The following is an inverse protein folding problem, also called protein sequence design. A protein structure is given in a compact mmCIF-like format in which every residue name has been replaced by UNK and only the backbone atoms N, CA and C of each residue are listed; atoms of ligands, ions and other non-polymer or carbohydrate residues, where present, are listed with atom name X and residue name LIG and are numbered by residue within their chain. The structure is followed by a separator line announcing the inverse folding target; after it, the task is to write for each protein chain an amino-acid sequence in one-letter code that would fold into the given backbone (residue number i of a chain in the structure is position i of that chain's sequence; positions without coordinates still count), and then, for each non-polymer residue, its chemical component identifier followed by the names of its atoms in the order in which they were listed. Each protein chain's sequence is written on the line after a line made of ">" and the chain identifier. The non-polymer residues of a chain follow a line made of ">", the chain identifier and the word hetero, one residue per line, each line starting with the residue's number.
data_IF_134897513558
#
_entry.id   IF_134897513558
#
_cell.length_a   1.000
_cell.length_b   1.000
_cell.length_c   1.000
_cell.angle_alpha   90.00
_cell.angle_beta   90.00
_cell.angle_gamma   90.00
#
_symmetry.space_group_name_H-M   'P 1'
#
loop_
_entity.id
_entity.type
_entity.pdbx_description
1 polymer ?
#
# COMPACT_ATOMS: atom_id res chain seq x y z
N UNK A 1 -28.09 -2.44 -28.16
CA UNK A 1 -27.21 -2.86 -26.68
C UNK A 1 -27.45 -2.22 -25.45
N UNK A 2 -27.91 -1.95 -24.55
CA UNK A 2 -27.69 -1.54 -23.52
C UNK A 2 -26.70 -0.88 -23.35
N UNK A 3 -27.03 0.67 -23.62
CA UNK A 3 -26.26 1.64 -23.02
C UNK A 3 -25.50 1.68 -21.30
N UNK A 4 -24.04 1.86 -21.21
CA UNK A 4 -23.84 1.91 -19.72
C UNK A 4 -24.12 3.48 -19.12
N UNK A 5 -24.71 3.22 -18.24
CA UNK A 5 -25.38 4.51 -17.69
C UNK A 5 -24.28 4.93 -16.64
N UNK A 6 -23.55 6.07 -16.17
CA UNK A 6 -22.66 6.66 -15.14
C UNK A 6 -23.71 7.36 -14.48
N UNK A 7 -23.27 7.56 -13.05
CA UNK A 7 -23.58 8.09 -12.15
C UNK A 7 -22.36 8.71 -11.02
N UNK A 8 -22.45 9.94 -10.89
CA UNK A 8 -21.78 10.59 -10.02
C UNK A 8 -22.77 10.00 -8.46
N UNK A 9 -21.67 9.85 -7.47
CA UNK A 9 -21.75 9.75 -6.20
C UNK A 9 -22.23 10.53 -5.70
N UNK A 10 -23.19 11.28 -5.19
CA UNK A 10 -23.75 12.19 -4.65
C UNK A 10 -24.26 12.39 -3.12
N UNK A 11 -24.41 11.65 -2.54
CA UNK A 11 -25.14 11.11 -1.51
C UNK A 11 -24.05 9.95 -0.39
N UNK A 12 -24.58 9.87 0.89
CA UNK A 12 -24.48 9.01 1.43
C UNK A 12 -24.68 7.43 0.98
N UNK A 13 -25.79 7.24 0.36
CA UNK A 13 -26.42 5.90 -0.17
C UNK A 13 -25.68 5.63 -1.29
N UNK A 14 -25.36 6.30 -2.06
CA UNK A 14 -24.57 6.14 -3.47
C UNK A 14 -22.86 5.92 -2.94
N UNK A 15 -22.45 6.15 -2.05
CA UNK A 15 -21.23 5.79 -1.60
C UNK A 15 -21.40 4.90 -0.68
N UNK A 16 -22.11 4.49 -0.40
CA UNK A 16 -22.81 3.59 0.57
C UNK A 16 -22.35 2.08 -0.73
N UNK A 17 -22.96 2.22 -1.95
CA UNK A 17 -23.01 1.69 -2.85
C UNK A 17 -21.26 1.58 -3.66
N UNK A 18 -20.98 2.71 -3.79
CA UNK A 18 -19.63 2.55 -4.35
C UNK A 18 -18.29 1.96 -3.50
N UNK A 19 -18.25 1.65 -2.07
CA UNK A 19 -18.07 1.19 -1.06
C UNK A 19 -18.63 -0.29 -1.27
N UNK A 20 -19.92 -1.12 -0.88
CA UNK A 20 -19.92 -2.18 -1.34
C UNK A 20 -19.77 -2.93 -2.22
N UNK A 21 -20.18 -2.09 -3.45
CA UNK A 21 -19.54 -2.86 -4.92
C UNK A 21 -18.37 -3.76 -4.84
N UNK A 22 -17.28 -3.42 -3.97
CA UNK A 22 -16.31 -4.35 -4.28
C UNK A 22 -16.75 -5.88 -3.56
N UNK A 23 -16.89 -5.71 -2.07
CA UNK A 23 -17.54 -7.01 -1.64
C UNK A 23 -18.51 -7.85 -2.51
N UNK A 24 -19.08 -7.33 -3.21
CA UNK A 24 -20.32 -7.93 -3.95
C UNK A 24 -19.47 -8.72 -5.27
N UNK A 25 -18.36 -8.03 -5.74
CA UNK A 25 -17.71 -8.53 -6.59
C UNK A 25 -16.95 -9.24 -6.53
N UNK A 26 -16.41 -9.25 -5.84
CA UNK A 26 -15.48 -10.54 -5.20
C UNK A 26 -15.90 -11.40 -4.30
N UNK A 27 -17.14 -11.64 -3.86
CA UNK A 27 -17.73 -12.45 -2.50
C UNK A 27 -17.34 -14.10 -3.04
N UNK A 28 -16.73 -14.35 -1.82
CA UNK A 28 -16.11 -15.99 -2.45
C UNK A 28 -14.53 -16.32 -3.10
N UNK A 29 -14.48 -15.31 -3.67
CA UNK A 29 -12.93 -15.20 -4.29
C UNK A 29 -11.85 -15.37 -2.81
N UNK A 30 -11.09 -16.49 -3.13
CA UNK A 30 -10.27 -16.83 -2.10
C UNK A 30 -8.49 -16.14 -2.30
N UNK A 31 -8.68 -15.27 -2.99
CA UNK A 31 -7.43 -14.03 -3.50
C UNK A 31 -7.75 -12.82 -2.85
N UNK A 32 -8.48 -12.39 -2.60
CA UNK A 32 -8.75 -11.03 -2.21
C UNK A 32 -8.71 -10.68 -0.85
N UNK A 33 -7.75 -9.42 -0.88
CA UNK A 33 -7.63 -8.93 0.40
C UNK A 33 -8.60 -8.02 0.95
N UNK A 34 -10.34 -8.23 1.23
CA UNK A 34 -11.14 -7.00 1.41
C UNK A 34 -10.66 -5.86 2.79
N UNK A 35 -10.74 -4.79 2.06
CA UNK A 35 -10.35 -3.55 3.48
C UNK A 35 -10.71 -3.40 4.31
N UNK A 36 -11.31 -3.11 5.72
CA UNK A 36 -12.37 -2.71 6.42
C UNK A 36 -13.03 -1.82 6.18
N UNK A 37 -14.65 -2.35 5.98
CA UNK A 37 -15.57 -1.06 6.11
C UNK A 37 -15.77 0.45 6.82
N UNK A 38 -14.77 0.57 7.67
CA UNK A 38 -14.59 1.91 8.18
C UNK A 38 -13.37 2.33 7.72
N UNK A 39 -12.55 1.90 7.08
CA UNK A 39 -11.15 2.42 6.68
C UNK A 39 -11.67 2.94 5.12
N UNK A 40 -12.62 2.15 4.90
CA UNK A 40 -13.10 2.97 3.18
C UNK A 40 -14.27 4.27 3.42
N UNK A 41 -14.89 3.63 4.81
CA UNK A 41 -15.54 4.89 4.58
C UNK A 41 -14.75 5.99 5.05
N UNK A 42 -13.79 5.69 5.72
CA UNK A 42 -12.64 6.89 6.15
C UNK A 42 -11.91 7.48 4.87
N UNK A 43 -11.67 6.91 4.26
CA UNK A 43 -10.52 7.16 2.75
C UNK A 43 -11.54 8.44 2.06
N UNK A 44 -12.78 7.62 2.08
CA UNK A 44 -13.76 8.04 0.55
C UNK A 44 -14.73 9.90 1.58
N UNK A 45 -14.48 9.56 2.65
CA UNK A 45 -14.80 10.93 3.90
C UNK A 45 -14.22 11.93 3.52
N UNK A 46 -14.43 13.42 2.78
CA UNK A 46 -14.10 14.45 2.46
C UNK A 46 -13.86 15.27 4.14
N UNK A 47 -14.52 15.08 4.89
CA UNK A 47 -14.31 16.00 5.99
C UNK A 47 -12.89 14.72 7.22
N UNK A 48 -12.52 13.07 6.58
CA UNK A 48 -11.96 12.82 7.78
C UNK A 48 -10.65 12.58 7.32
N UNK A 49 -10.43 12.17 5.73
CA UNK A 49 -9.06 11.60 5.38
C UNK A 49 -8.00 12.90 4.98
N UNK A 50 -7.29 13.21 5.61
CA UNK A 50 -6.16 14.38 5.62
C UNK A 50 -5.81 14.26 4.01
N UNK A 51 -5.81 13.55 3.01
CA UNK A 51 -5.29 13.65 1.71
C UNK A 51 -5.84 14.96 0.65
N UNK A 52 -7.36 15.04 1.56
CA UNK A 52 -8.38 16.22 1.26
C UNK A 52 -7.86 17.66 1.00
N UNK A 53 -6.62 17.85 1.86
CA UNK A 53 -6.09 19.00 1.74
C UNK A 53 -4.95 19.57 0.90
N UNK A 54 -5.04 18.48 -0.08
CA UNK A 54 -4.55 18.91 -1.47
C UNK A 54 -4.56 18.09 -2.32
N UNK A 55 -6.16 17.16 -1.69
CA UNK A 55 -6.62 16.39 -3.09
C UNK A 55 -7.81 16.44 -3.33
N UNK A 56 -8.43 16.75 -4.58
CA UNK A 56 -9.61 16.66 -4.95
C UNK A 56 -10.32 14.93 -5.74
N UNK A 57 -11.49 14.66 -5.63
CA UNK A 57 -12.18 13.36 -5.97
C UNK A 57 -13.19 13.77 -6.04
N UNK A 58 -13.47 12.53 -7.35
CA UNK A 58 -15.52 12.66 -7.55
C UNK A 58 -15.55 10.65 -7.47
N UNK A 59 -16.33 10.38 -7.55
CA UNK A 59 -16.54 8.75 -7.32
C UNK A 59 -17.91 8.46 -8.39
N UNK A 60 -17.69 7.64 -9.45
CA UNK A 60 -18.50 7.47 -10.50
C UNK A 60 -18.96 5.73 -10.46
N UNK A 61 -20.75 5.56 -10.61
CA UNK A 61 -21.00 4.24 -10.52
C UNK A 61 -21.19 3.78 -11.87
N UNK A 62 -21.11 2.99 -12.38
CA UNK A 62 -21.58 2.59 -13.66
C UNK A 62 -22.94 1.58 -13.36
N UNK A 63 -23.95 2.03 -14.17
CA UNK A 63 -24.87 0.83 -14.19
C UNK A 63 -25.43 0.11 -15.92
N UNK A 64 -25.72 -0.85 -15.97
CA UNK A 64 -26.34 -1.55 -16.87
C UNK A 64 -27.40 -2.12 -16.55
N UNK A 65 -28.16 -1.75 -17.92
CA UNK A 65 -29.80 -2.53 -17.15
C UNK A 65 -30.51 -2.24 -15.78
N UNK A 66 -30.41 -1.23 -15.07
CA UNK A 66 -30.49 -0.61 -13.99
C UNK A 66 -29.67 -2.07 -12.51
N UNK A 67 -28.62 -2.48 -13.15
CA UNK A 67 -27.84 -2.98 -12.12
C UNK A 67 -26.24 -2.68 -12.13
N UNK A 68 -25.89 -2.56 -10.88
CA UNK A 68 -24.30 -1.78 -10.77
C UNK A 68 -23.35 -2.79 -10.94
N UNK A 69 -22.63 -2.45 -11.97
CA UNK A 69 -21.80 -3.23 -12.94
C UNK A 69 -20.32 -2.90 -13.10
N UNK A 70 -20.21 -1.97 -11.95
CA UNK A 70 -18.79 -1.33 -11.99
C UNK A 70 -18.55 0.22 -11.15
N UNK A 71 -17.42 0.56 -10.47
CA UNK A 71 -17.38 1.95 -9.64
C UNK A 71 -15.71 2.52 -10.10
N UNK A 72 -15.05 3.71 -9.93
CA UNK A 72 -14.12 4.32 -10.23
C UNK A 72 -13.95 5.37 -9.40
N UNK A 73 -13.12 5.89 -9.04
CA UNK A 73 -12.34 6.44 -8.14
C UNK A 73 -11.71 7.51 -9.31
N UNK A 74 -12.00 8.81 -9.45
CA UNK A 74 -10.97 10.19 -10.18
C UNK A 74 -10.51 11.06 -8.96
N UNK A 75 -9.26 10.91 -9.26
CA UNK A 75 -8.36 11.79 -7.87
C UNK A 75 -7.60 12.96 -8.42
N UNK A 76 -7.44 13.70 -8.43
CA UNK A 76 -6.28 15.10 -8.61
C UNK A 76 -5.39 15.29 -7.06
N UNK A 77 -4.33 14.89 -7.05
CA UNK A 77 -3.28 15.42 -6.51
C UNK A 77 -2.37 16.11 -6.73
N UNK A 78 -2.70 17.51 -6.17
CA UNK A 78 -1.66 18.57 -6.54
C UNK A 78 -0.67 18.59 -5.97
N UNK A 79 -0.20 17.79 -4.95
CA UNK A 79 0.95 17.71 -4.54
C UNK A 79 1.82 17.16 -5.66
N UNK A 80 1.32 15.74 -5.90
CA UNK A 80 1.95 15.26 -6.58
C UNK A 80 2.33 15.90 -8.33
N UNK A 81 0.82 16.04 -8.76
CA UNK A 81 1.33 17.08 -9.99
C UNK A 81 2.17 18.44 -10.03
N UNK A 82 2.50 18.99 -8.78
CA UNK A 82 3.28 20.02 -8.88
C UNK A 82 4.57 19.48 -8.41
N UNK A 83 4.82 18.31 -7.70
CA UNK A 83 6.46 17.75 -7.19
C UNK A 83 7.01 17.07 -9.02
N UNK A 84 5.89 16.65 -9.58
CA UNK A 84 6.67 15.93 -10.61
C UNK A 84 6.10 16.25 -12.07
N UNK A 85 5.71 17.62 -11.69
CA UNK A 85 5.20 18.52 -13.00
C UNK A 85 4.71 17.86 -14.39
N UNK A 86 3.55 16.94 -13.58
CA UNK A 86 2.90 15.91 -14.47
C UNK A 86 1.04 16.07 -13.99
N UNK A 87 0.54 17.40 -15.07
CA UNK A 87 -1.10 17.65 -14.59
C UNK A 87 -1.81 16.36 -14.94
N UNK A 88 -1.92 15.69 -14.05
CA UNK A 88 -2.45 14.73 -13.91
C UNK A 88 -3.71 13.99 -13.22
N UNK A 89 -5.11 13.24 -13.70
CA UNK A 89 -5.95 13.39 -13.02
C UNK A 89 -5.35 11.44 -12.54
N UNK A 90 -5.69 11.41 -11.72
CA UNK A 90 -5.71 9.59 -11.22
C UNK A 90 -7.09 8.54 -11.37
N UNK A 91 -7.14 7.62 -11.95
CA UNK A 91 -7.99 6.80 -11.73
C UNK A 91 -7.82 5.59 -10.40
N UNK A 92 -8.42 5.32 -9.30
CA UNK A 92 -8.28 4.34 -8.35
C UNK A 92 -9.21 3.19 -7.78
N UNK A 93 -9.22 2.70 -7.25
CA UNK A 93 -10.60 1.90 -6.68
C UNK A 93 -11.61 1.51 -7.95
N UNK A 94 -10.78 1.17 -9.23
CA UNK A 94 -11.23 0.79 -10.55
C UNK A 94 -12.30 -1.04 -10.00
N UNK A 95 -13.19 -1.33 -10.40
CA UNK A 95 -13.93 -2.27 -9.92
C UNK A 95 -14.80 -2.56 -10.57
N UNK A 96 -15.02 -3.37 -12.23
CA UNK A 96 -16.00 -3.86 -12.83
C UNK A 96 -16.52 -5.57 -13.19
N UNK A 97 -17.28 -5.40 -13.33
CA UNK A 97 -17.82 -6.63 -14.42
C UNK A 97 -16.97 -6.90 -15.74
N UNK A 98 -16.82 -8.17 -15.92
CA UNK A 98 -16.29 -8.38 -17.77
C UNK A 98 -16.98 -8.13 -18.54
N UNK A 99 -16.64 -6.81 -19.13
CA UNK A 99 -17.13 -5.81 -19.63
C UNK A 99 -16.87 -4.78 -20.11
N UNK A 100 -16.23 -4.60 -20.91
CA UNK A 100 -15.14 -3.32 -22.29
C UNK A 100 -15.65 -2.25 -21.97
N UNK A 101 -16.99 -2.18 -22.64
CA UNK A 101 -18.05 -0.83 -22.19
C UNK A 101 -18.22 -0.19 -20.68
N UNK A 102 -18.22 -0.78 -20.12
CA UNK A 102 -18.04 -0.61 -18.68
C UNK A 102 -17.13 -0.21 -18.51
N UNK A 103 -16.09 -0.94 -18.76
CA UNK A 103 -14.36 0.25 -18.91
C UNK A 103 -14.19 1.09 -19.52
N UNK A 104 -14.81 1.53 -20.82
CA UNK A 104 -14.56 2.49 -21.30
C UNK A 104 -15.95 3.43 -20.40
N UNK A 105 -16.77 3.42 -20.42
CA UNK A 105 -17.80 4.19 -19.73
C UNK A 105 -16.97 4.96 -17.99
N UNK A 106 -16.29 4.40 -17.16
CA UNK A 106 -15.92 4.25 -16.72
C UNK A 106 -14.49 5.07 -16.35
N UNK A 107 -13.83 4.58 -17.40
CA UNK A 107 -13.04 5.54 -17.72
C UNK A 107 -12.92 6.76 -18.23
N UNK A 108 -13.59 6.75 -19.21
CA UNK A 108 -14.39 7.81 -19.82
C UNK A 108 -14.79 9.15 -19.08
N UNK A 109 -15.60 9.16 -17.55
CA UNK A 109 -16.24 9.69 -16.40
C UNK A 109 -15.06 10.60 -16.23
N UNK A 110 -13.61 9.75 -15.93
CA UNK A 110 -12.57 10.02 -15.25
C UNK A 110 -11.95 10.96 -15.83
N UNK A 111 -11.47 10.66 -17.07
CA UNK A 111 -10.73 11.88 -18.50
C UNK A 111 -11.81 13.35 -18.58
N UNK A 112 -13.02 12.79 -19.20
CA UNK A 112 -13.95 14.02 -18.71
C UNK A 112 -13.59 14.81 -17.18
N UNK A 113 -13.30 14.13 -16.33
CA UNK A 113 -13.58 14.86 -14.87
C UNK A 113 -11.61 15.22 -15.00
N UNK A 114 -10.82 14.98 -15.68
CA UNK A 114 -9.91 15.34 -15.91
C UNK A 114 -9.56 16.93 -16.90
N UNK A 115 -10.44 16.69 -17.74
CA UNK A 115 -10.48 18.03 -19.11
C UNK A 115 -10.93 18.95 -18.28
N UNK A 116 -12.16 18.70 -17.62
CA UNK A 116 -12.60 20.22 -17.16
C UNK A 116 -12.08 20.29 -15.85
N UNK A 117 -11.08 20.06 -15.44
CA UNK A 117 -9.76 20.52 -14.10
C UNK A 117 -8.33 21.01 -14.90
N UNK A 118 -8.87 20.78 -16.35
CA UNK A 118 -7.44 21.33 -17.06
C UNK A 118 -6.29 19.91 -16.58
N UNK A 119 -6.53 18.75 -16.53
CA UNK A 119 -5.40 18.15 -16.47
C UNK A 119 -5.06 17.53 -18.02
N UNK A 120 -3.71 17.14 -18.31
CA UNK A 120 -3.44 16.13 -19.79
C UNK A 120 -3.11 15.36 -19.48
N UNK A 121 -3.07 14.66 -18.53
CA UNK A 121 -3.03 13.24 -18.86
C UNK A 121 -3.93 12.63 -17.62
N UNK A 122 -4.50 10.85 -18.06
CA UNK A 122 -4.91 10.21 -16.78
C UNK A 122 -3.81 9.33 -16.73
N UNK A 123 -3.87 8.76 -15.46
CA UNK A 123 -2.70 7.86 -14.97
C UNK A 123 -3.75 6.55 -13.62
N UNK A 124 -3.19 5.43 -13.37
CA UNK A 124 -3.93 4.49 -12.47
C UNK A 124 -3.27 2.80 -13.10
N UNK A 125 -3.88 2.27 -12.32
CA UNK A 125 -4.57 2.76 -10.73
C UNK A 125 -3.55 3.31 -9.37
N UNK A 126 -4.30 4.39 -9.71
CA UNK A 126 -3.69 5.16 -7.80
C UNK A 126 -4.59 5.84 -7.34
N UNK A 127 -4.29 5.71 -6.08
CA UNK A 127 -5.00 6.03 -4.37
C UNK A 127 -5.14 7.75 -4.57
N UNK A 128 -5.22 8.29 -3.32
CA UNK A 128 -4.88 9.67 -3.05
C UNK A 128 -3.54 9.51 -3.19
N UNK A 129 -2.99 8.76 -2.31
CA UNK A 129 -1.31 8.97 -2.39
C UNK A 129 -0.72 7.53 -2.11
N UNK A 130 0.34 7.20 -2.22
CA UNK A 130 1.51 5.94 -2.21
C UNK A 130 1.04 5.11 -1.00
N UNK A 131 0.10 5.52 0.34
CA UNK A 131 0.12 4.98 1.02
C UNK A 131 -1.83 4.07 0.43
N UNK A 132 -2.31 4.12 -0.32
CA UNK A 132 -2.97 3.29 -0.80
C UNK A 132 -2.80 2.61 -2.36
N UNK A 133 -3.81 1.98 -1.99
CA UNK A 133 -3.35 1.04 -3.58
C UNK A 133 -2.79 1.18 -4.72
N UNK A 134 -1.98 0.70 -4.68
CA UNK A 134 -1.32 0.82 -6.58
C UNK A 134 -1.30 0.04 -7.27
N UNK A 135 -1.53 0.17 -8.73
CA UNK A 135 -1.16 -0.32 -9.80
C UNK A 135 -2.13 -2.07 -9.81
N UNK A 136 -3.08 -2.57 -11.00
CA UNK A 136 -3.38 -3.46 -11.90
C UNK A 136 -2.35 -4.70 -11.46
N UNK A 137 -2.96 -5.66 -11.03
CA UNK A 137 -2.22 -6.87 -10.91
C UNK A 137 -2.52 -7.18 -12.46
N UNK A 138 -1.53 -7.60 -12.83
CA UNK A 138 -0.64 -8.60 -14.26
C UNK A 138 -0.65 -10.22 -14.05
N UNK A 139 0.17 -10.41 -13.34
CA UNK A 139 0.60 -11.60 -13.29
C UNK A 139 0.87 -12.19 -11.26
N UNK A 140 0.11 -13.24 -10.92
CA UNK A 140 0.06 -13.72 -9.77
C UNK A 140 -1.89 -14.20 -9.55
N UNK A 141 -2.69 -14.17 -9.94
CA UNK A 141 -4.03 -14.34 -9.94
C UNK A 141 -4.49 -15.30 -8.98
N UNK A 142 -3.35 -16.03 -9.23
CA UNK A 142 -3.74 -17.39 -7.74
C UNK A 142 -3.14 -16.51 -6.90
N UNK A 143 -2.23 -15.97 -6.43
CA UNK A 143 -1.68 -15.68 -5.16
C UNK A 143 -2.47 -15.05 -4.48
N UNK A 144 -2.35 -15.09 -2.99
CA UNK A 144 -2.95 -14.60 -2.07
C UNK A 144 -2.67 -12.78 -1.83
N UNK A 145 -3.91 -11.96 -2.12
CA UNK A 145 -3.47 -10.52 -1.62
C UNK A 145 -3.23 -10.04 -0.54
N UNK A 146 -2.84 -8.61 -0.15
CA UNK A 146 -2.34 -8.60 1.29
C UNK A 146 -3.53 -6.94 1.46
N UNK A 147 -3.26 -6.57 3.03
CA UNK A 147 -4.37 -5.78 3.23
C UNK A 147 -3.94 -4.07 2.27
N UNK A 148 -2.56 -4.30 1.84
CA UNK A 148 -2.02 -2.74 1.45
C UNK A 148 -2.05 -3.27 -0.27
N UNK A 149 -2.21 -4.34 -0.88
CA UNK A 149 -2.88 -3.91 -2.03
C UNK A 149 -3.95 -4.06 -2.50
N UNK A 150 -4.71 -3.80 -4.08
CA UNK A 150 -5.93 -4.28 -4.31
C UNK A 150 -5.94 -5.51 -5.50
N UNK A 151 -6.87 -6.84 -5.07
CA UNK A 151 -7.18 -8.08 -6.24
C UNK A 151 -7.72 -7.34 -7.31
N UNK A 152 -7.65 -7.92 -8.39
CA UNK A 152 -8.05 -7.70 -9.34
C UNK A 152 -8.01 -9.23 -10.76
N UNK A 153 -9.35 -9.30 -11.17
CA UNK A 153 -9.79 -10.09 -11.79
C UNK A 153 -8.64 -10.54 -13.02
N UNK A 154 -8.16 -11.47 -13.56
CA UNK A 154 -7.60 -11.74 -15.07
C UNK A 154 -7.89 -10.73 -16.03
N UNK A 155 -9.21 -10.93 -16.20
CA UNK A 155 -9.99 -10.04 -17.11
C UNK A 155 -9.75 -8.39 -17.14
N UNK A 156 -9.55 -7.98 -16.52
CA UNK A 156 -8.49 -6.32 -15.82
C UNK A 156 -7.67 -5.86 -17.20
N UNK A 157 -6.69 -6.55 -17.22
CA UNK A 157 -5.65 -6.06 -17.77
C UNK A 157 -6.11 -6.86 -19.38
N UNK A 158 -6.79 -7.72 -19.74
CA UNK A 158 -7.16 -7.72 -21.31
C UNK A 158 -7.93 -6.43 -21.87
N UNK A 159 -8.78 -6.71 -20.94
CA UNK A 159 -9.81 -5.03 -20.82
C UNK A 159 -9.01 -4.11 -21.18
N UNK A 160 -8.03 -3.40 -20.18
CA UNK A 160 -6.67 -2.67 -20.34
C UNK A 160 -6.37 -2.64 -22.23
N UNK A 161 -5.99 -3.60 -22.43
CA UNK A 161 -5.12 -4.29 -24.04
C UNK A 161 -6.17 -3.53 -25.05
N UNK A 162 -7.23 -3.72 -24.37
CA UNK A 162 -8.33 -3.59 -25.75
C UNK A 162 -9.07 -1.55 -25.59
N UNK A 163 -7.89 -1.06 -24.76
CA UNK A 163 -8.48 0.82 -24.60
C UNK A 163 -7.22 1.32 -25.18
N UNK A 164 -7.93 1.92 -26.46
CA UNK A 164 -6.95 2.61 -27.36
C UNK A 164 -6.09 3.90 -26.59
N UNK A 165 -4.79 4.20 -26.38
CA UNK A 165 -4.21 5.23 -26.10
C UNK A 165 -3.95 4.94 -24.78
N UNK A 166 -4.47 3.84 -24.32
CA UNK A 166 -3.82 3.46 -22.85
C UNK A 166 -2.52 2.61 -23.54
N UNK A 167 -1.18 3.02 -22.45
CA UNK A 167 0.12 2.90 -22.39
C UNK A 167 0.45 2.18 -20.80
N UNK A 168 1.77 1.57 -20.46
CA UNK A 168 2.57 1.07 -19.45
C UNK A 168 2.88 2.60 -19.15
N UNK A 169 2.82 2.75 -18.15
CA UNK A 169 3.56 3.85 -17.38
C UNK A 169 4.73 3.29 -16.51
N UNK A 170 4.40 2.35 -15.51
CA UNK A 170 4.91 2.04 -14.45
C UNK A 170 4.45 0.42 -14.16
N UNK A 171 5.42 -0.74 -13.53
CA UNK A 171 5.19 -1.65 -13.08
C UNK A 171 5.76 -1.52 -11.91
N UNK A 172 5.23 -2.69 -11.26
CA UNK A 172 5.86 -2.81 -9.83
C UNK A 172 5.70 -4.53 -10.07
N UNK A 173 7.05 -4.99 -9.15
CA UNK A 173 7.07 -6.26 -8.70
C UNK A 173 6.60 -6.88 -7.13
N UNK A 174 6.26 -7.88 -6.98
CA UNK A 174 5.82 -8.22 -5.50
C UNK A 174 6.40 -9.64 -4.90
N UNK A 175 7.45 -9.98 -3.76
CA UNK A 175 7.98 -10.55 -3.43
C UNK A 175 7.76 -11.97 -2.13
N UNK A 176 7.66 -13.06 -2.09
CA UNK A 176 7.81 -13.64 -1.32
C UNK A 176 9.23 -14.00 -0.82
N UNK A 177 9.60 -13.42 0.74
CA UNK A 177 10.74 -13.73 0.85
C UNK A 177 10.61 -14.62 2.59
N UNK A 178 11.23 -16.12 1.99
CA UNK A 178 11.19 -17.29 3.24
C UNK A 178 12.24 -16.90 4.13
N UNK A 179 11.19 -16.93 5.65
CA UNK A 179 12.22 -16.76 6.77
C UNK A 179 12.68 -18.16 6.92
N UNK A 180 14.25 -17.66 7.34
CA UNK A 180 15.28 -18.72 7.58
C UNK A 180 15.03 -19.66 8.62
N UNK A 181 15.08 -21.09 8.74
CA UNK A 181 14.78 -21.90 9.41
C UNK A 181 16.23 -22.17 10.60
N UNK A 182 17.06 -21.78 10.14
CA UNK A 182 18.34 -22.11 10.75
C UNK A 182 18.77 -20.96 11.53
N UNK A 183 18.17 -19.88 11.87
CA UNK A 183 18.69 -18.64 12.25
C UNK A 183 18.98 -17.74 10.87
N UNK A 184 19.01 -16.47 11.42
CA UNK A 184 19.51 -15.46 10.18
C UNK A 184 20.84 -15.39 9.73
N UNK A 185 21.00 -15.42 8.02
CA UNK A 185 22.02 -15.86 7.65
C UNK A 185 23.36 -15.50 7.95
N UNK A 186 24.41 -15.70 8.18
CA UNK A 186 25.87 -15.23 8.97
C UNK A 186 26.13 -14.36 8.43
N UNK A 187 26.30 -14.06 7.47
CA UNK A 187 27.11 -13.01 6.84
C UNK A 187 25.77 -11.69 6.64
N UNK A 188 24.74 -11.96 7.14
CA UNK A 188 23.76 -10.45 7.42
C UNK A 188 24.15 -10.08 8.94
N UNK A 189 24.34 -11.14 9.82
CA UNK A 189 24.99 -11.18 11.14
C UNK A 189 25.95 -10.02 11.11
N UNK A 190 27.06 -11.02 10.18
CA UNK A 190 28.70 -10.30 10.84
C UNK A 190 28.39 -8.70 10.11
N UNK A 191 27.81 -8.53 8.94
CA UNK A 191 27.25 -7.32 8.49
C UNK A 191 27.11 -5.72 9.16
N UNK A 192 25.74 -6.33 10.06
CA UNK A 192 24.83 -5.78 10.72
C UNK A 192 26.09 -5.35 12.06
N UNK A 193 26.41 -6.39 12.78
CA UNK A 193 26.99 -5.85 13.81
C UNK A 193 28.86 -4.84 13.19
N UNK A 194 29.15 -5.52 12.35
CA UNK A 194 30.45 -4.58 11.68
C UNK A 194 30.09 -3.14 11.52
N UNK A 195 28.55 -3.33 10.60
CA UNK A 195 28.10 -1.12 10.62
C UNK A 195 27.88 -0.88 12.06
N UNK A 196 27.00 -1.29 12.87
CA UNK A 196 27.36 -0.77 14.05
C UNK A 196 28.20 -0.45 14.89
N UNK A 197 28.99 -1.24 14.80
CA UNK A 197 30.08 -0.96 15.67
C UNK A 197 30.92 0.33 15.04
N UNK A 198 31.18 0.02 13.40
CA UNK A 198 31.72 1.33 12.37
C UNK A 198 31.23 2.29 12.65
N UNK A 199 29.71 2.77 12.18
CA UNK A 199 29.29 3.58 12.27
C UNK A 199 28.65 4.02 13.56
N UNK A 200 28.56 3.81 14.61
CA UNK A 200 28.19 3.85 15.87
C UNK A 200 26.40 4.02 15.64
N UNK A 201 25.91 2.98 14.46
CA UNK A 201 24.49 2.55 14.43
C UNK A 201 24.37 2.09 15.71
N UNK A 202 23.07 2.16 16.36
CA UNK A 202 22.28 1.47 17.27
C UNK A 202 20.81 0.88 16.48
N UNK A 203 19.84 -0.39 17.08
CA UNK A 203 18.79 -0.49 17.27
C UNK A 203 17.77 -0.60 17.88
N UNK A 204 17.28 0.04 18.66
CA UNK A 204 16.19 0.23 19.81
C UNK A 204 15.22 -0.39 20.15
N UNK A 205 15.39 -0.97 21.47
CA UNK A 205 13.98 -1.37 21.27
C UNK A 205 13.05 -0.62 22.11
N UNK A 206 12.05 -0.43 21.42
CA UNK A 206 11.03 0.96 20.99
C UNK A 206 9.57 0.09 22.19
N UNK A 207 9.42 0.89 23.17
CA UNK A 207 7.78 1.02 24.15
C UNK A 207 7.09 2.24 23.29
N UNK A 208 5.92 1.09 23.49
CA UNK A 208 4.76 2.04 23.21
C UNK A 208 4.28 3.61 23.44
N UNK A 209 4.82 3.65 24.29
CA UNK A 209 4.93 4.90 25.02
C UNK A 209 6.09 5.78 24.16
N UNK A 210 7.34 6.10 23.88
CA UNK A 210 7.98 6.47 23.41
C UNK A 210 7.29 6.66 21.58
N UNK A 211 6.88 5.81 21.17
CA UNK A 211 6.15 6.13 19.91
C UNK A 211 4.99 7.02 19.65
N UNK A 212 4.62 7.45 20.66
CA UNK A 212 3.10 8.74 20.77
C UNK A 212 3.38 9.41 22.20
N UNK A 213 4.75 9.32 22.61
CA UNK A 213 5.24 9.85 23.74
C UNK A 213 6.40 11.59 23.08
N UNK A 214 6.85 11.65 24.39
CA UNK A 214 7.73 12.91 23.88
C UNK A 214 8.72 12.73 22.61
N UNK A 215 9.50 11.58 23.03
CA UNK A 215 10.27 10.91 21.65
C UNK A 215 10.02 10.67 20.40
N UNK A 216 8.31 11.11 20.54
CA UNK A 216 8.08 11.17 18.94
C UNK A 216 8.25 10.26 17.88
N UNK A 217 8.61 9.21 18.37
CA UNK A 217 8.99 7.78 17.30
C UNK A 217 8.05 7.70 16.03
N UNK A 218 7.09 7.82 16.15
CA UNK A 218 5.95 7.46 15.67
C UNK A 218 6.32 8.78 13.91
N UNK A 219 5.98 9.76 14.48
CA UNK A 219 6.62 11.00 13.71
C UNK A 219 7.96 10.64 13.13
N UNK A 220 9.24 10.32 13.84
CA UNK A 220 10.52 10.72 13.52
C UNK A 220 10.71 9.32 12.52
N UNK A 221 9.64 8.23 12.74
CA UNK A 221 9.61 7.04 11.41
C UNK A 221 8.76 7.70 10.08
N UNK A 222 8.06 8.29 10.03
CA UNK A 222 7.13 8.94 8.69
C UNK A 222 7.98 10.11 7.91
N UNK A 223 9.01 10.93 9.11
CA UNK A 223 9.97 11.72 8.31
C UNK A 223 10.91 10.91 7.63
N UNK A 224 11.35 9.79 8.11
CA UNK A 224 12.57 8.79 7.06
C UNK A 224 11.28 8.35 6.32
N UNK A 225 10.61 8.13 6.39
CA UNK A 225 9.82 7.41 5.14
C UNK A 225 9.76 8.60 4.08
N UNK A 226 9.20 9.72 4.59
CA UNK A 226 9.05 11.09 3.55
C UNK A 226 10.45 11.38 2.64
N UNK A 227 11.58 11.13 3.08
CA UNK A 227 13.02 11.67 2.70
C UNK A 227 12.81 10.71 1.90
N UNK A 228 12.93 9.03 2.61
CA UNK A 228 13.54 7.75 1.52
C UNK A 228 12.41 7.30 0.59
N UNK A 229 11.23 8.14 0.40
CA UNK A 229 10.13 7.70 -0.72
C UNK A 229 9.75 8.88 -1.78
N UNK A 230 10.58 10.43 -1.40
CA UNK A 230 10.12 11.28 -2.33
C UNK A 230 11.12 11.44 -3.75
N UNK A 231 11.35 10.13 -4.49
CA UNK A 231 11.82 9.68 -5.52
C UNK A 231 11.19 8.75 -6.44
N UNK A 232 10.25 7.96 -5.24
CA UNK A 232 9.56 6.86 -5.79
C UNK A 232 7.78 7.40 -6.20
N UNK A 233 7.64 6.77 -7.97
CA UNK A 233 6.37 6.62 -8.31
C UNK A 233 5.11 6.88 -7.90
N UNK A 234 4.53 7.98 -7.92
CA UNK A 234 3.05 7.93 -7.22
C UNK A 234 3.12 8.87 -5.62
N UNK A 235 4.67 8.52 -5.48
CA UNK A 235 4.52 9.35 -4.06
C UNK A 235 4.37 10.89 -4.07
N UNK A 236 3.57 11.48 -3.23
CA UNK A 236 3.64 13.16 -2.80
C UNK A 236 4.18 13.14 -1.29
N UNK A 237 4.95 13.80 -0.68
CA UNK A 237 4.94 14.12 1.02
C UNK A 237 3.95 14.38 1.50
N UNK A 238 4.16 13.71 2.79
CA UNK A 238 3.04 13.11 3.34
C UNK A 238 2.64 14.96 4.63
N UNK A 239 1.76 15.53 4.49
CA UNK A 239 1.30 16.57 5.84
C UNK A 239 1.94 16.39 7.13
N UNK A 240 1.48 17.20 7.65
CA UNK A 240 1.69 17.17 9.46
C UNK A 240 0.59 16.30 9.55
N UNK A 241 -0.38 16.48 9.58
CA UNK A 241 -2.00 15.92 9.90
C UNK A 241 -2.18 14.73 9.43
N UNK A 242 -1.57 14.47 8.30
CA UNK A 242 -1.25 13.25 7.42
C UNK A 242 -0.45 11.97 8.60
N UNK A 243 0.71 12.69 9.04
CA UNK A 243 1.55 12.09 9.81
C UNK A 243 0.85 11.21 11.26
N UNK A 244 0.43 12.50 11.56
CA UNK A 244 -0.76 12.70 12.85
C UNK A 244 -1.66 11.61 13.08
N UNK A 245 -2.55 11.27 12.00
CA UNK A 245 -3.38 10.72 11.68
C UNK A 245 -3.22 9.25 11.25
N UNK A 246 -1.69 9.02 10.76
CA UNK A 246 -1.35 7.66 10.49
C UNK A 246 -0.62 7.04 11.54
N UNK A 247 0.29 7.63 12.63
CA UNK A 247 0.19 7.66 13.70
C UNK A 247 -0.59 7.13 14.65
N UNK A 248 -1.57 8.16 14.61
CA UNK A 248 -2.89 7.39 15.44
C UNK A 248 -3.99 6.21 15.31
N UNK A 249 -3.57 6.00 13.67
CA UNK A 249 -4.39 5.11 13.13
C UNK A 249 -3.85 3.67 12.97
N UNK A 250 -2.21 3.50 12.66
CA UNK A 250 -2.03 2.48 12.48
C UNK A 250 -0.80 1.91 13.49
N UNK A 251 0.17 2.64 14.29
CA UNK A 251 0.99 2.99 15.05
C UNK A 251 0.07 1.68 16.47
N UNK A 252 -0.95 2.29 16.87
CA UNK A 252 -2.26 1.61 17.97
C UNK A 252 -2.05 0.03 17.81
N UNK A 253 -2.04 -0.76 16.45
CA UNK A 253 -1.72 -1.79 16.39
C UNK A 253 -0.69 -2.66 15.93
N UNK A 254 0.63 -2.02 16.03
CA UNK A 254 1.96 -2.44 15.27
C UNK A 254 2.69 -2.97 16.72
N UNK A 255 2.91 -4.43 16.61
CA UNK A 255 3.35 -4.82 17.61
C UNK A 255 4.87 -3.99 17.95
N UNK A 256 5.23 -3.60 18.65
CA UNK A 256 6.65 -2.76 18.87
C UNK A 256 8.10 -3.76 18.44
N UNK A 257 8.28 -4.97 18.88
CA UNK A 257 9.12 -5.52 17.81
C UNK A 257 9.15 -6.08 16.68
N UNK A 258 8.27 -5.79 15.70
CA UNK A 258 7.70 -5.22 14.22
C UNK A 258 8.46 -4.51 13.91
N UNK A 259 8.65 -3.30 14.61
CA UNK A 259 9.01 -2.11 14.43
C UNK A 259 10.23 -2.25 14.77
N UNK A 260 11.18 -2.14 13.58
CA UNK A 260 12.61 -1.86 13.58
C UNK A 260 12.96 -0.06 13.58
N UNK A 261 13.83 0.51 13.78
CA UNK A 261 14.48 2.16 14.09
C UNK A 261 15.76 1.74 13.91
N UNK A 262 16.38 2.29 13.53
CA UNK A 262 17.88 2.72 13.37
C UNK A 262 18.34 3.65 13.63
N UNK A 263 19.43 3.85 14.13
CA UNK A 263 19.81 5.35 14.80
C UNK A 263 20.92 5.95 14.40
N UNK A 264 21.32 6.91 14.19
CA UNK A 264 23.14 7.49 14.31
C UNK A 264 23.39 8.26 15.50
N UNK A 265 24.11 7.40 16.52
CA UNK A 265 24.36 7.85 18.09
C UNK A 265 25.93 8.90 17.80
N UNK A 266 26.18 9.39 16.60
CA UNK A 266 26.92 10.39 16.33
C UNK A 266 26.26 11.86 16.48
N UNK A 267 25.31 11.93 16.25
CA UNK A 267 23.89 12.92 15.92
C UNK A 267 23.76 13.54 18.08
N UNK A 268 23.77 14.74 17.64
CA UNK A 268 23.66 15.02 19.20
C UNK A 268 21.86 14.79 19.74
N UNK A 269 20.76 14.07 18.92
CA UNK A 269 19.88 13.42 19.20
C UNK A 269 19.38 12.49 18.55
N UNK A 270 20.46 11.56 18.69
CA UNK A 270 20.35 10.22 18.39
C UNK A 270 19.37 10.29 16.99
N UNK A 271 19.63 10.71 15.52
CA UNK A 271 18.47 10.98 14.63
C UNK A 271 18.21 9.66 13.68
N UNK A 272 17.03 8.88 13.56
CA UNK A 272 16.85 8.29 13.28
C UNK A 272 17.04 7.96 11.13
N UNK A 273 17.71 7.58 10.99
CA UNK A 273 18.49 6.79 9.42
C UNK A 273 17.50 5.74 8.92
N UNK A 274 16.84 5.11 9.55
CA UNK A 274 16.37 3.92 8.67
C UNK A 274 15.36 2.81 9.67
N UNK A 275 14.47 2.91 9.09
CA UNK A 275 13.15 2.57 9.21
C UNK A 275 12.57 0.86 8.78
N UNK A 276 12.12 -0.11 9.23
CA UNK A 276 11.33 -1.40 9.07
C UNK A 276 9.90 -1.38 9.90
N UNK A 277 8.71 -1.30 9.14
CA UNK A 277 7.53 -1.67 9.51
C UNK A 277 6.98 -2.75 9.14
N UNK A 278 6.68 -3.80 9.70
CA UNK A 278 5.75 -5.18 9.44
C UNK A 278 4.60 -5.69 10.29
N UNK A 279 3.67 -6.59 9.72
CA UNK A 279 2.58 -6.63 10.70
C UNK A 279 2.22 -8.42 10.33
N UNK A 280 2.14 -8.52 10.88
CA UNK A 280 0.78 -10.09 11.08
C UNK A 280 0.02 -10.05 9.70
N UNK A 281 0.28 -10.90 8.84
CA UNK A 281 -0.85 -10.70 7.72
C UNK A 281 -1.86 -10.83 7.97
N UNK A 282 -2.97 -9.75 7.46
CA UNK A 282 -4.36 -10.00 8.25
C UNK A 282 -5.35 -10.33 7.15
N UNK A 283 -4.90 -10.98 5.93
CA UNK A 283 -6.20 -10.68 4.49
C UNK A 283 -6.74 -12.09 4.92
N UNK A 284 -6.14 -12.91 5.50
CA UNK A 284 -7.44 -14.26 6.04
C UNK A 284 -8.34 -14.09 7.34
N UNK A 285 -8.02 -13.32 8.35
CA UNK A 285 -8.80 -12.65 9.28
C UNK A 285 -9.90 -11.28 8.76
N UNK A 286 -9.39 -10.84 7.31
CA UNK A 286 -10.20 -9.57 6.64
C UNK A 286 -11.12 -10.34 5.90
N UNK A 287 -11.01 -11.74 5.32
CA UNK A 287 -11.67 -12.35 4.57
C UNK A 287 -13.05 -13.01 5.19
N UNK A 288 -12.98 -13.22 6.44
CA UNK A 288 -13.51 -13.54 7.48
C UNK A 288 -14.41 -12.30 7.93
N UNK A 289 -14.48 -11.19 7.72
CA UNK A 289 -15.33 -10.14 7.92
C UNK A 289 -16.02 -9.88 6.82
N UNK A 290 -17.30 -10.36 7.42
CA UNK A 290 -18.76 -10.32 6.12
C UNK A 290 -18.62 -8.54 5.94
N UNK A 291 -18.17 -8.53 4.35
CA UNK A 291 -18.48 -7.02 3.95
C UNK A 291 -17.55 -6.15 4.43
N UNK A 292 -16.40 -6.37 4.74
CA UNK A 292 -15.01 -5.57 5.68
C UNK A 292 -15.55 -5.13 7.16
N UNK A 293 -16.69 -5.77 7.44
CA UNK A 293 -17.49 -5.75 8.84
C UNK A 293 -16.47 -6.44 10.10
N UNK A 294 -16.21 -5.60 11.44
CA UNK A 294 -15.82 -6.18 12.44
C UNK A 294 -16.68 -6.75 13.15
N UNK A 295 -18.24 -6.44 13.27
CA UNK A 295 -18.78 -6.67 14.22
C UNK A 295 -20.30 -7.33 12.98
N UNK A 296 -20.52 -8.45 13.77
CA UNK A 296 -20.47 -8.84 15.14
C UNK A 296 -18.88 -10.17 15.98
N UNK A 297 -18.36 -10.47 14.81
CA UNK A 297 -17.23 -11.53 14.81
C UNK A 297 -15.94 -11.57 13.73
N UNK A 298 -16.06 -10.52 13.05
CA UNK A 298 -14.43 -10.35 12.51
C UNK A 298 -13.99 -9.69 13.43
N UNK A 299 -13.64 -8.92 14.26
CA UNK A 299 -13.15 -8.44 15.19
C UNK A 299 -11.73 -9.69 15.90
N UNK A 300 -12.77 -10.38 16.04
CA UNK A 300 -11.99 -11.50 17.08
C UNK A 300 -11.16 -12.40 15.66
N UNK A 301 -11.45 -12.51 14.82
CA UNK A 301 -10.28 -12.96 13.43
C UNK A 301 -8.87 -12.11 13.62
N UNK A 302 -9.45 -10.84 13.14
CA UNK A 302 -8.34 -9.76 13.43
C UNK A 302 -7.46 -9.67 14.76
N UNK A 303 -7.79 -9.62 15.67
CA UNK A 303 -6.76 -9.73 16.82
C UNK A 303 -6.46 -11.07 17.18
N UNK A 304 -6.79 -12.26 16.44
CA UNK A 304 -6.07 -13.64 17.00
C UNK A 304 -5.04 -13.31 15.55
N UNK A 305 -4.94 -12.71 14.59
CA UNK A 305 -4.30 -12.41 13.66
C UNK A 305 -3.19 -11.75 14.67
N UNK A 306 -3.62 -10.17 14.71
CA UNK A 306 -2.55 -9.34 15.16
C UNK A 306 -1.82 -9.77 16.53
N UNK A 307 -2.69 -9.98 17.86
CA UNK A 307 -2.21 -10.69 18.88
C UNK A 307 -1.50 -11.45 18.85
N UNK A 308 -1.86 -12.67 18.40
CA UNK A 308 -1.85 -14.01 18.74
C UNK A 308 -0.91 -14.77 17.80
N UNK A 309 -0.84 -13.99 16.84
CA UNK A 309 0.41 -14.17 15.19
C UNK A 309 -0.43 -15.59 14.74
N UNK A 310 -1.26 -16.11 14.64
CA UNK A 310 -2.17 -17.19 14.06
C UNK A 310 -2.13 -16.63 12.55
N UNK A 311 -1.10 -16.40 11.48
CA UNK A 311 -0.96 -16.33 10.49
C UNK A 311 0.67 -17.08 10.38
N UNK A 312 0.45 -17.55 9.19
CA UNK A 312 1.73 -17.90 8.67
C UNK A 312 3.12 -16.75 8.33
N UNK A 313 2.18 -15.61 7.40
CA UNK A 313 2.93 -14.78 6.51
C UNK A 313 2.76 -13.55 7.75
N UNK A 314 3.85 -12.70 7.17
CA UNK A 314 4.00 -11.45 7.59
C UNK A 314 3.92 -10.59 6.65
N UNK A 315 3.37 -9.10 6.27
CA UNK A 315 3.17 -8.53 5.59
C UNK A 315 4.91 -7.47 6.03
N UNK A 316 5.20 -6.85 4.56
CA UNK A 316 6.16 -5.87 5.02
C UNK A 316 6.04 -4.42 4.61
N UNK A 317 5.33 -4.06 5.38
CA UNK A 317 4.66 -2.82 4.82
C UNK A 317 5.78 -1.39 4.37
N UNK A 318 6.47 -0.89 5.02
CA UNK A 318 7.96 -0.40 4.44
C UNK A 318 8.82 -0.12 4.89
N UNK A 319 9.76 -0.07 4.20
CA UNK A 319 10.81 -0.08 4.51
C UNK A 319 12.15 1.27 4.16
N UNK A 320 12.52 1.82 4.62
CA UNK A 320 13.48 3.04 4.22
C UNK A 320 14.78 3.09 5.31
N UNK A 321 16.00 3.58 4.34
CA UNK A 321 17.48 3.91 4.95
C UNK A 321 17.13 5.35 4.38
N UNK A 322 18.00 6.08 4.86
CA UNK A 322 18.49 7.34 4.10
C UNK A 322 19.77 7.32 3.11
N UNK A 323 19.51 8.03 1.88
CA UNK A 323 20.52 7.55 0.64
C UNK A 323 22.07 7.37 1.83
N UNK A 324 22.58 8.75 2.15
CA UNK A 324 24.00 8.89 3.14
C UNK A 324 24.47 6.97 3.69
N UNK A 325 23.19 6.15 4.43
CA UNK A 325 23.39 4.96 5.05
C UNK A 325 23.23 4.54 4.32
N UNK A 326 22.63 3.65 2.94
CA UNK A 326 22.34 2.72 2.39
C UNK A 326 23.99 1.98 1.31
N UNK A 327 25.20 2.95 1.33
CA UNK A 327 26.20 1.94 1.16
C UNK A 327 27.13 1.80 2.01
N UNK A 328 26.71 1.70 2.89
CA UNK A 328 27.17 1.54 4.84
C UNK A 328 26.67 0.57 5.31
N UNK A 329 25.45 -0.21 4.58
CA UNK A 329 25.11 -1.42 4.74
C UNK A 329 24.35 -1.47 6.26
N UNK A 330 23.39 -0.45 6.14
CA UNK A 330 22.89 -0.15 7.23
C UNK A 330 21.29 -0.92 7.41
N UNK A 331 20.91 -1.32 5.87
CA UNK A 331 20.27 -2.15 5.32
C UNK A 331 20.39 -3.72 6.04
N UNK A 332 21.18 -4.27 6.20
CA UNK A 332 21.51 -5.64 7.35
C UNK A 332 20.68 -5.08 8.69
N UNK A 333 20.69 -4.24 9.21
CA UNK A 333 20.52 -3.87 10.91
C UNK A 333 18.73 -4.45 10.58
N UNK A 334 18.46 -4.06 9.53
CA UNK A 334 16.27 -4.25 9.66
C UNK A 334 16.43 -5.92 9.65
N UNK A 335 16.93 -6.33 8.70
CA UNK A 335 17.30 -7.85 8.92
C UNK A 335 17.55 -8.76 10.04
N UNK A 336 19.18 -7.87 10.96
CA UNK A 336 19.15 -8.46 11.87
C UNK A 336 18.10 -8.07 13.18
N UNK A 337 17.24 -7.36 13.42
CA UNK A 337 16.10 -7.02 14.37
C UNK A 337 15.10 -7.76 13.68
N UNK A 338 14.64 -8.22 12.82
CA UNK A 338 13.49 -8.60 12.24
C UNK A 338 13.48 -10.37 11.93
N UNK A 339 14.60 -10.80 11.09
CA UNK A 339 14.23 -12.18 11.49
C UNK A 339 14.13 -13.07 12.62
N UNK A 340 14.89 -12.55 13.67
CA UNK A 340 14.76 -13.24 15.08
C UNK A 340 13.11 -12.97 15.44
N UNK A 341 12.60 -11.93 14.97
CA UNK A 341 11.16 -12.08 15.32
C UNK A 341 10.16 -12.28 14.92
N UNK A 342 10.83 -12.59 13.39
CA UNK A 342 9.54 -13.35 12.53
C UNK A 342 9.76 -14.67 12.87
N UNK A 343 10.38 -15.49 13.40
CA UNK A 343 11.10 -16.58 13.77
C UNK A 343 10.60 -17.36 15.36
N UNK A 344 10.69 -16.00 16.15
CA UNK A 344 9.87 -16.26 17.38
C UNK A 344 8.43 -16.01 16.72
N UNK A 345 8.05 -15.84 16.29
CA UNK A 345 6.32 -16.18 15.89
C UNK A 345 5.81 -17.02 14.83
N UNK A 346 6.47 -18.06 14.07
CA UNK A 346 6.81 -18.76 13.80
C UNK A 346 5.69 -18.83 12.54
N UNK A 347 6.63 -17.91 11.59
CA UNK A 347 6.30 -16.88 9.89
C UNK A 347 7.07 -17.90 9.14
N UNK A 348 6.41 -18.12 8.12
CA UNK A 348 6.98 -18.86 7.05
C UNK A 348 7.81 -18.19 6.24
N UNK A 349 7.02 -16.93 5.98
CA UNK A 349 7.52 -15.97 4.71
C UNK A 349 6.77 -14.66 5.28
N UNK A 350 7.65 -13.56 4.26
CA UNK A 350 7.10 -12.57 4.33
C UNK A 350 6.95 -11.93 2.85
N UNK A 351 5.72 -11.16 3.00
CA UNK A 351 5.03 -10.66 1.72
C UNK A 351 5.27 -8.97 1.34
N UNK A 352 6.54 -8.82 0.10
CA UNK A 352 6.34 -7.38 0.08
C UNK A 352 5.73 -6.72 -0.15
N UNK A 353 5.79 -5.51 -0.14
CA UNK A 353 4.60 -4.74 -0.57
C UNK A 353 5.07 -4.03 -2.01
N UNK A 354 4.94 -3.43 -2.36
CA UNK A 354 4.73 -2.71 -4.72
C UNK A 354 6.16 -2.37 -4.12
N UNK A 355 7.08 -2.83 -5.09
CA UNK A 355 8.34 -2.62 -5.60
C UNK A 355 8.35 -1.74 -6.95
N UNK A 356 8.54 -0.74 -7.24
CA UNK A 356 8.94 -0.40 -8.64
C UNK A 356 10.10 -1.44 -9.15
N UNK A 357 9.72 -2.26 -10.36
CA UNK A 357 10.36 -3.18 -11.45
C UNK A 357 12.20 -2.45 -11.36
N UNK A 358 12.18 -1.05 -11.93
CA UNK A 358 13.14 -0.71 -11.74
C UNK A 358 14.15 0.01 -10.66
N UNK A 359 13.90 -0.44 -9.18
CA UNK A 359 14.36 -0.46 -8.39
C UNK A 359 14.81 -1.57 -7.56
N UNK A 360 16.28 -1.95 -8.51
CA UNK A 360 17.35 -3.15 -8.52
C UNK A 360 17.59 -2.64 -7.02
N UNK A 361 18.34 -1.28 -6.36
CA UNK A 361 18.26 -1.33 -5.13
C UNK A 361 17.81 -1.95 -3.98
N UNK A 362 16.86 -1.71 -4.02
CA UNK A 362 15.69 -2.77 -3.13
C UNK A 362 15.63 -4.03 -3.07
N UNK A 363 15.33 -4.50 -4.34
CA UNK A 363 15.26 -6.06 -4.97
C UNK A 363 16.50 -6.43 -4.40
N UNK A 364 17.51 -5.91 -4.62
CA UNK A 364 18.98 -6.68 -3.95
C UNK A 364 19.32 -6.78 -2.66
N UNK A 365 18.54 -6.23 -1.95
CA UNK A 365 18.58 -6.97 -0.69
C UNK A 365 17.95 -7.95 -0.40
N UNK A 366 16.82 -8.94 -1.62
CA UNK A 366 16.30 -9.81 -1.27
C UNK A 366 17.66 -10.91 -1.60
N UNK A 367 18.64 -10.64 -2.05
CA UNK A 367 19.49 -11.79 -2.89
C UNK A 367 19.84 -12.57 -1.76
N UNK A 368 20.23 -12.28 -0.38
CA UNK A 368 20.44 -13.35 0.37
C UNK A 368 19.83 -14.27 0.98
N UNK A 369 18.51 -14.24 0.90
CA UNK A 369 17.53 -14.33 1.41
C UNK A 369 16.60 -15.56 0.21
N UNK A 370 16.39 -16.84 0.58
CA UNK A 370 15.31 -17.37 -0.31
C UNK A 370 14.08 -16.49 -0.62
N UNK A 371 14.08 -16.18 -2.11
CA UNK A 371 12.65 -15.45 -2.43
C UNK A 371 12.00 -16.13 -3.75
N UNK A 372 10.98 -15.02 -4.00
CA UNK A 372 10.23 -15.51 -5.28
C UNK A 372 9.32 -14.18 -5.97
N UNK A 373 9.47 -14.05 -7.15
CA UNK A 373 8.72 -13.02 -7.53
C UNK A 373 7.39 -13.51 -7.87
N UNK A 374 6.44 -13.18 -7.06
CA UNK A 374 5.05 -14.24 -6.77
C UNK A 374 3.74 -13.10 -8.05
N UNK A 375 3.86 -11.87 -7.84
CA UNK A 375 3.07 -11.09 -8.22
C UNK A 375 3.39 -9.72 -9.06
N UNK A 376 3.16 -9.32 -9.98
CA UNK A 376 3.49 -7.87 -10.97
C UNK A 376 2.12 -7.24 -10.89
N UNK A 377 2.13 -5.78 -11.03
CA UNK A 377 1.10 -4.78 -11.66
C UNK A 377 1.80 -3.67 -12.17
N UNK A 378 0.56 -3.04 -12.62
CA UNK A 378 1.15 -2.00 -14.25
C UNK A 378 -0.50 -0.63 -13.79
N UNK A 379 0.49 0.33 -13.64
CA UNK A 379 -0.02 1.66 -13.90
C UNK A 379 0.30 1.95 -15.30
N UNK A 380 -0.95 2.39 -15.74
CA UNK A 380 -1.49 2.57 -17.08
C UNK A 380 -1.69 4.24 -17.05
N UNK A 381 -0.94 4.79 -18.33
CA UNK A 381 -1.51 6.73 -18.52
C UNK A 381 -1.78 6.36 -20.24
N UNK A 382 -2.71 7.70 -20.14
CA UNK A 382 -3.03 7.75 -21.24
C UNK A 382 -3.21 9.40 -21.92
N UNK A 383 -2.39 10.25 -22.36
CA UNK A 383 -2.78 11.50 -22.68
C UNK A 383 -4.56 11.98 -23.13
N UNK A 384 -4.90 13.11 -22.37
CA UNK A 384 -5.80 13.19 -22.55
C UNK A 384 -6.54 14.94 -23.63
#
# INVERSE_FOLDING_TARGET
>A
MSSVEIRRVADKKDLKAFIEFHYELYEGNPYDAPNLYSDEVHTFSKDKNSAFEFCEAEYFLAYKDGKLVGRVAAIINHRYNEQWERPAVRFGWLDLIDDIEVLRALLGAVEDYGRSKGMKEIIGPLGFTDMDPEGMLTYGFDQLGTMATSYNYEYYPKLMEQMEGYVKDNDYVEYKLYVPKDGMPEKYKRVAEMTMKRYNLHVPDLKRSQVFGPEQYGQKVLDVVNKTFAHLYGFSQMTQRQKDEYVQMYFKFFSMDMLCVIEDWNTPNHDVIGVGISIPSLTKALQKCRKGRLFPFGWWHVIRALKFHKTDVVDLLLIGILPEYRAKGANALLFYKLIPVYQKYGFKWGETHVEMETNSKVQGQWAYLENEQHKRRRCYKKAL
#
